data_IF_156707383804
#
_entry.id   IF_156707383804
#
_cell.length_a   1.000
_cell.length_b   1.000
_cell.length_c   1.000
_cell.angle_alpha   90.00
_cell.angle_beta   90.00
_cell.angle_gamma   90.00
#
_symmetry.space_group_name_H-M   'P 1'
#
loop_
_entity.id
_entity.type
_entity.pdbx_description
1 polymer ?
#
# COMPACT_ATOMS: atom_id res chain seq x y z
N UNK A 1 53.90 -22.40 -20.98
CA UNK A 1 53.06 -22.17 -19.72
C UNK A 1 51.10 -21.36 -20.55
N UNK A 2 50.47 -21.76 -20.02
CA UNK A 2 49.24 -21.40 -20.90
C UNK A 2 48.54 -20.92 -19.64
N UNK A 3 48.07 -19.66 -19.30
CA UNK A 3 46.94 -19.30 -18.12
C UNK A 3 45.34 -19.99 -18.45
N UNK A 4 45.02 -20.43 -17.22
CA UNK A 4 43.32 -20.65 -17.37
C UNK A 4 42.80 -19.68 -17.15
N UNK A 5 41.56 -19.59 -17.50
CA UNK A 5 40.76 -18.15 -17.41
C UNK A 5 40.22 -18.60 -16.29
N UNK A 6 39.41 -17.45 -15.54
CA UNK A 6 39.41 -17.02 -14.28
C UNK A 6 37.43 -17.79 -14.50
N UNK A 7 37.34 -19.04 -13.77
CA UNK A 7 35.73 -19.24 -13.50
C UNK A 7 34.72 -17.79 -13.07
N UNK A 8 33.88 -17.39 -14.16
CA UNK A 8 32.83 -16.60 -13.99
C UNK A 8 32.12 -17.55 -12.58
N UNK A 9 31.93 -17.03 -11.26
CA UNK A 9 30.70 -17.88 -10.36
C UNK A 9 29.22 -17.03 -11.11
N UNK A 10 28.34 -17.64 -12.25
CA UNK A 10 27.06 -17.74 -12.41
C UNK A 10 26.45 -18.62 -11.60
N UNK A 11 26.26 -17.67 -10.58
CA UNK A 11 25.12 -18.27 -9.48
C UNK A 11 23.65 -18.15 -10.42
N UNK A 12 23.51 -19.57 -10.79
CA UNK A 12 22.49 -20.07 -11.54
C UNK A 12 21.33 -20.26 -10.81
N UNK A 13 20.56 -19.18 -10.27
CA UNK A 13 19.02 -19.91 -9.71
C UNK A 13 18.62 -20.82 -10.80
N UNK A 14 18.96 -22.01 -10.09
CA UNK A 14 17.72 -23.46 -10.76
C UNK A 14 16.88 -23.03 -10.35
N UNK A 15 15.97 -22.52 -11.38
CA UNK A 15 14.17 -22.79 -11.60
C UNK A 15 13.94 -24.39 -11.36
N UNK A 16 13.67 -24.66 -10.13
CA UNK A 16 13.39 -26.06 -10.24
C UNK A 16 11.97 -26.07 -10.39
N UNK A 17 12.03 -26.73 -11.80
CA UNK A 17 10.49 -27.42 -12.41
C UNK A 17 10.31 -28.28 -11.49
N UNK A 18 8.56 -28.37 -11.36
CA UNK A 18 7.48 -29.08 -10.88
C UNK A 18 6.85 -29.80 -11.97
N UNK A 19 6.38 -30.97 -12.23
CA UNK A 19 5.37 -31.95 -13.10
C UNK A 19 4.50 -32.60 -12.11
N UNK A 20 4.01 -32.45 -13.27
CA UNK A 20 2.41 -33.79 -12.71
C UNK A 20 2.85 -35.08 -13.08
N UNK A 21 1.60 -36.09 -13.33
CA UNK A 21 1.67 -37.35 -13.58
C UNK A 21 0.89 -37.53 -14.85
N UNK A 22 1.15 -36.66 -15.31
CA UNK A 22 1.20 -36.63 -16.88
C UNK A 22 2.66 -35.60 -17.35
N UNK A 23 3.31 -35.37 -17.38
CA UNK A 23 4.61 -34.51 -17.03
C UNK A 23 4.01 -33.13 -17.61
N UNK A 24 3.34 -32.18 -17.17
CA UNK A 24 2.98 -31.09 -17.28
C UNK A 24 3.36 -30.34 -15.95
N UNK A 25 4.66 -29.21 -17.03
CA UNK A 25 4.98 -28.43 -15.48
C UNK A 25 4.01 -27.31 -15.39
N UNK A 26 4.05 -28.08 -13.43
CA UNK A 26 3.06 -27.11 -12.89
C UNK A 26 4.03 -26.07 -11.66
N UNK A 27 3.24 -25.06 -10.99
CA UNK A 27 3.33 -24.31 -9.76
C UNK A 27 3.88 -24.80 -8.92
N UNK A 28 5.13 -24.25 -8.07
CA UNK A 28 5.83 -24.47 -7.26
C UNK A 28 4.25 -24.76 -5.90
N UNK A 29 4.33 -26.23 -5.55
CA UNK A 29 3.89 -26.07 -4.02
C UNK A 29 3.63 -25.77 -2.80
N UNK A 30 2.79 -25.04 -2.05
CA UNK A 30 2.44 -24.70 -1.15
C UNK A 30 2.74 -25.07 0.28
N UNK A 31 3.15 -25.68 0.61
CA UNK A 31 3.26 -26.68 1.73
C UNK A 31 2.74 -25.90 3.12
N UNK A 32 1.99 -26.92 3.76
CA UNK A 32 1.10 -25.92 4.97
C UNK A 32 0.18 -24.75 4.81
N UNK A 33 -0.37 -24.79 3.08
CA UNK A 33 -1.17 -23.40 3.22
C UNK A 33 -2.55 -23.50 3.36
N UNK A 34 -3.35 -23.09 4.62
CA UNK A 34 -4.72 -23.05 5.06
C UNK A 34 -5.19 -21.54 5.00
N UNK A 35 -4.63 -20.45 4.16
CA UNK A 35 -5.15 -19.54 3.82
C UNK A 35 -4.58 -18.42 4.19
N UNK A 36 -4.63 -17.16 5.04
CA UNK A 36 -4.86 -16.06 5.69
C UNK A 36 -5.61 -15.83 6.67
N UNK A 37 -5.53 -15.02 7.76
CA UNK A 37 -6.47 -14.49 8.36
C UNK A 37 -6.67 -12.94 8.05
N UNK A 38 -8.41 -12.88 8.14
CA UNK A 38 -8.86 -11.60 8.03
C UNK A 38 -8.46 -10.80 8.71
N UNK A 39 -7.73 -9.49 8.19
CA UNK A 39 -7.39 -8.26 8.86
C UNK A 39 -8.65 -7.78 10.09
N UNK A 40 -8.29 -7.66 11.26
CA UNK A 40 -9.17 -7.05 12.37
C UNK A 40 -8.76 -5.32 12.18
N UNK A 41 -10.35 -4.81 12.70
CA UNK A 41 -10.78 -3.93 13.03
C UNK A 41 -9.84 -3.20 14.05
N UNK A 42 -8.64 -3.54 14.55
CA UNK A 42 -7.93 -2.93 15.53
C UNK A 42 -7.23 -1.67 14.95
N UNK A 43 -6.83 -1.03 16.12
CA UNK A 43 -5.94 0.32 15.75
C UNK A 43 -4.53 -0.30 15.82
N UNK A 44 -4.06 0.54 14.40
CA UNK A 44 -2.57 0.24 14.26
C UNK A 44 -1.76 1.60 14.40
N UNK A 45 -0.62 1.11 15.70
CA UNK A 45 0.24 2.05 16.13
C UNK A 45 1.55 2.46 15.59
N UNK A 46 1.56 3.49 14.91
CA UNK A 46 2.99 3.96 14.62
C UNK A 46 3.44 4.94 15.67
N UNK A 47 5.21 5.66 14.93
CA UNK A 47 5.52 6.50 15.28
C UNK A 47 5.08 8.19 14.86
N UNK A 48 4.50 8.25 13.88
CA UNK A 48 4.39 9.49 12.79
C UNK A 48 2.75 9.59 13.18
N UNK A 49 1.78 8.60 12.82
CA UNK A 49 0.51 8.13 13.05
C UNK A 49 0.15 7.04 13.34
N UNK A 50 -0.99 6.93 13.77
CA UNK A 50 -1.87 5.71 13.90
C UNK A 50 -3.27 5.27 13.40
N UNK A 51 -2.89 4.20 13.11
CA UNK A 51 -4.10 3.94 11.74
C UNK A 51 -5.74 3.38 13.10
N UNK A 52 -6.91 4.40 13.03
CA UNK A 52 -7.81 3.72 14.04
C UNK A 52 -8.83 3.72 12.69
N UNK A 53 -10.02 2.51 13.02
CA UNK A 53 -10.53 1.79 12.51
C UNK A 53 -11.69 3.36 12.52
N UNK A 54 -12.03 3.13 11.04
CA UNK A 54 -12.77 3.87 10.73
C UNK A 54 -14.30 4.46 11.38
N UNK A 55 -14.58 5.70 12.16
CA UNK A 55 -15.88 5.49 12.15
C UNK A 55 -16.14 7.22 11.92
N UNK A 56 -17.31 7.14 11.78
CA UNK A 56 -17.96 8.73 10.78
C UNK A 56 -18.11 9.85 11.86
N UNK A 57 -18.93 9.41 13.37
CA UNK A 57 -19.04 10.30 14.25
C UNK A 57 -18.00 10.99 14.38
N UNK A 58 -16.72 10.20 14.77
CA UNK A 58 -15.69 10.42 15.33
C UNK A 58 -14.64 11.19 14.25
N UNK A 59 -14.39 10.95 13.07
CA UNK A 59 -13.62 11.24 12.47
C UNK A 59 -13.91 12.38 10.82
N UNK A 60 -15.20 12.25 10.87
CA UNK A 60 -15.73 12.83 9.50
C UNK A 60 -15.32 14.37 9.50
N UNK A 61 -15.50 15.15 10.92
CA UNK A 61 -15.22 16.55 11.03
C UNK A 61 -13.91 16.99 10.47
N UNK A 62 -12.83 16.22 11.04
CA UNK A 62 -11.65 16.00 10.93
C UNK A 62 -10.89 15.71 9.69
N UNK A 63 -11.77 15.01 8.83
CA UNK A 63 -11.43 14.55 7.42
C UNK A 63 -11.86 15.61 6.31
N UNK A 64 -13.08 16.02 6.81
CA UNK A 64 -13.33 17.21 6.07
C UNK A 64 -12.33 18.39 5.78
N UNK A 65 -11.83 19.17 7.37
CA UNK A 65 -11.31 20.24 7.72
C UNK A 65 -9.64 19.68 6.84
N UNK A 66 -9.32 19.01 7.05
CA UNK A 66 -7.78 17.94 6.12
C UNK A 66 -8.34 18.23 4.78
N UNK A 67 -9.89 18.14 4.18
CA UNK A 67 -9.25 18.14 2.97
C UNK A 67 -9.76 19.01 2.33
N UNK A 68 -10.61 19.94 3.25
CA UNK A 68 -11.07 21.12 2.18
C UNK A 68 -9.70 22.78 2.75
N UNK A 69 -8.17 22.42 3.15
CA UNK A 69 -7.09 22.44 2.85
C UNK A 69 -6.52 22.74 1.29
N UNK A 70 -6.93 21.81 0.50
CA UNK A 70 -6.45 22.11 -1.03
C UNK A 70 -7.31 22.84 -1.61
N UNK A 71 -6.65 23.66 -2.18
CA UNK A 71 -6.91 24.71 -3.25
C UNK A 71 -8.36 23.97 -4.09
N UNK A 72 -7.95 22.93 -4.43
CA UNK A 72 -9.41 22.45 -6.03
C UNK A 72 -9.37 21.05 -5.46
N UNK A 73 -9.88 20.10 -6.40
CA UNK A 73 -10.48 19.34 -6.53
C UNK A 73 -9.71 17.54 -6.94
N UNK A 74 -8.45 18.54 -7.36
CA UNK A 74 -7.48 17.77 -8.48
C UNK A 74 -7.16 16.32 -7.72
N UNK A 75 -6.88 16.00 -6.37
CA UNK A 75 -6.89 15.04 -5.55
C UNK A 75 -7.58 13.97 -5.92
N UNK A 76 -9.22 14.43 -6.12
CA UNK A 76 -10.15 12.96 -6.26
C UNK A 76 -10.47 13.21 -7.42
N UNK A 77 -9.45 13.34 -8.35
CA UNK A 77 -9.75 13.33 -10.28
C UNK A 77 -9.41 11.61 -10.21
N UNK A 78 -8.58 10.79 -9.67
CA UNK A 78 -8.80 9.43 -9.59
C UNK A 78 -9.41 8.38 -8.57
N UNK A 79 -10.12 8.91 -7.72
CA UNK A 79 -11.26 8.59 -6.64
C UNK A 79 -12.89 8.63 -7.50
N UNK A 80 -13.10 7.34 -6.95
CA UNK A 80 -14.07 6.66 -6.98
C UNK A 80 -15.57 8.10 -6.97
N UNK A 81 -15.14 8.87 -5.89
CA UNK A 81 -16.42 9.62 -5.49
C UNK A 81 -15.71 11.32 -5.36
N UNK A 82 -16.28 12.64 -5.59
CA UNK A 82 -15.90 14.06 -5.49
C UNK A 82 -15.77 14.10 -4.02
N UNK A 83 -15.06 15.01 -4.13
CA UNK A 83 -14.66 15.37 -2.51
C UNK A 83 -15.81 16.06 -1.80
N UNK A 84 -16.30 15.84 -0.51
CA UNK A 84 -17.28 16.51 0.51
C UNK A 84 -17.20 17.33 0.33
N UNK A 85 -18.16 18.38 0.35
CA UNK A 85 -18.19 19.71 0.76
C UNK A 85 -18.72 19.81 2.25
N UNK A 86 -19.84 19.48 2.68
CA UNK A 86 -20.43 19.51 3.81
C UNK A 86 -20.21 18.70 4.87
N UNK A 87 -20.20 18.53 6.04
CA UNK A 87 -19.83 17.51 7.15
C UNK A 87 -21.06 16.57 6.93
N UNK A 88 -22.65 16.78 6.42
CA UNK A 88 -23.20 15.85 6.02
C UNK A 88 -22.58 14.88 5.22
N UNK A 89 -22.18 14.89 4.26
CA UNK A 89 -21.78 14.50 3.02
C UNK A 89 -20.65 13.71 3.16
N UNK A 90 -19.59 14.45 3.93
CA UNK A 90 -18.57 13.56 4.75
C UNK A 90 -18.83 12.75 5.68
N UNK A 91 -19.72 12.85 6.56
CA UNK A 91 -20.28 11.80 7.46
C UNK A 91 -20.88 10.76 6.76
N UNK A 92 -21.78 10.96 5.54
CA UNK A 92 -22.11 9.86 5.10
C UNK A 92 -20.98 9.63 3.86
N UNK A 93 -20.00 9.61 3.74
CA UNK A 93 -19.13 8.87 2.73
C UNK A 93 -18.53 8.28 3.20
N UNK A 94 -18.02 8.89 4.57
CA UNK A 94 -17.28 7.68 5.82
C UNK A 94 -17.91 6.49 6.06
N UNK A 95 -19.64 6.73 6.29
CA UNK A 95 -20.35 6.24 6.91
C UNK A 95 -20.56 4.85 5.85
N UNK A 96 -20.70 5.04 4.66
CA UNK A 96 -20.93 4.09 3.39
C UNK A 96 -19.68 2.94 3.88
N UNK A 97 -18.25 3.73 3.74
CA UNK A 97 -16.71 2.81 3.90
C UNK A 97 -16.82 1.64 5.51
N UNK A 98 -17.67 2.47 6.29
CA UNK A 98 -17.73 1.35 7.53
C UNK A 98 -18.79 0.35 7.66
N UNK A 99 -19.90 0.80 6.33
CA UNK A 99 -20.77 -0.49 6.50
C UNK A 99 -20.68 -1.29 5.40
N UNK A 100 -19.95 -1.24 4.73
CA UNK A 100 -18.98 -1.94 3.35
C UNK A 100 -18.54 -3.06 3.89
N UNK A 101 -18.96 -4.28 4.37
CA UNK A 101 -18.25 -5.20 4.49
C UNK A 101 -16.95 -6.15 3.66
N UNK A 102 -16.77 -5.20 2.07
CA UNK A 102 -15.47 -5.81 1.47
C UNK A 102 -14.84 -4.98 1.59
N UNK A 103 -14.59 -3.80 2.92
CA UNK A 103 -13.43 -2.88 3.05
C UNK A 103 -13.34 -3.56 4.73
N UNK A 104 -11.94 -3.62 4.83
CA UNK A 104 -11.12 -2.62 6.28
C UNK A 104 -11.11 -1.09 6.66
N UNK A 105 -11.86 -0.41 6.89
CA UNK A 105 -11.26 0.73 6.31
C UNK A 105 -10.63 1.58 7.76
N UNK A 106 -9.80 2.56 7.38
CA UNK A 106 -9.42 3.19 8.61
C UNK A 106 -9.10 4.48 8.63
N UNK A 107 -8.98 5.44 9.32
CA UNK A 107 -8.74 6.76 9.46
C UNK A 107 -6.99 7.16 9.81
N UNK A 108 -6.55 7.74 9.04
CA UNK A 108 -5.04 8.39 9.24
C UNK A 108 -5.10 9.09 10.55
N UNK A 109 -4.42 8.81 11.68
CA UNK A 109 -4.41 10.18 12.67
C UNK A 109 -3.07 10.43 12.41
N UNK A 110 -2.62 11.72 12.53
CA UNK A 110 -1.34 12.39 12.59
C UNK A 110 -1.45 12.46 14.05
N UNK A 111 0.10 11.80 14.69
CA UNK A 111 0.06 12.06 15.83
C UNK A 111 0.48 13.48 16.72
N UNK A 112 0.97 14.24 15.81
CA UNK A 112 1.73 15.32 16.12
C UNK A 112 0.32 16.21 16.36
N UNK A 113 -0.73 16.43 15.57
CA UNK A 113 -1.53 17.21 15.90
C UNK A 113 -3.17 16.60 16.43
N UNK A 114 -2.95 15.48 16.39
CA UNK A 114 -3.72 14.21 17.20
C UNK A 114 -5.51 14.67 16.45
N UNK A 115 -5.68 14.72 15.29
CA UNK A 115 -6.62 14.88 13.97
C UNK A 115 -6.25 13.52 13.09
N UNK A 116 -7.51 13.07 12.38
CA UNK A 116 -7.51 12.32 10.84
C UNK A 116 -7.36 13.19 9.87
N UNK A 117 -6.46 13.43 9.17
CA UNK A 117 -5.23 13.51 8.01
C UNK A 117 -5.65 12.76 6.64
N UNK A 118 -6.12 11.49 6.97
CA UNK A 118 -6.64 10.65 5.44
C UNK A 118 -7.33 9.51 5.54
N UNK A 119 -7.38 8.68 5.10
CA UNK A 119 -8.41 7.63 4.75
C UNK A 119 -7.39 6.38 4.04
N UNK A 120 -7.68 5.27 4.63
CA UNK A 120 -7.46 4.19 3.61
C UNK A 120 -7.90 3.18 4.01
N UNK A 121 -8.15 1.92 3.44
CA UNK A 121 -8.77 0.54 3.41
C UNK A 121 -7.86 -0.31 2.83
N UNK A 122 -7.58 -1.62 3.52
CA UNK A 122 -7.85 -3.14 3.04
C UNK A 122 -9.37 -3.06 2.29
N UNK A 123 -8.67 -3.68 0.54
CA UNK A 123 -10.33 -4.12 0.18
C UNK A 123 -9.99 -5.60 -0.77
N UNK A 124 -10.66 -5.77 -1.09
CA UNK A 124 -10.41 -7.21 -2.23
C UNK A 124 -9.84 -8.17 -1.56
N UNK A 125 -10.11 -8.79 -0.22
CA UNK A 125 -9.85 -9.84 0.62
C UNK A 125 -10.13 -10.91 0.15
N UNK A 126 -9.20 -11.64 -0.49
CA UNK A 126 -9.05 -13.23 -0.66
C UNK A 126 -8.10 -13.90 0.17
N UNK A 127 -9.09 -14.51 1.50
CA UNK A 127 -8.17 -15.29 2.27
C UNK A 127 -7.67 -16.31 2.05
N UNK A 128 -8.50 -17.33 1.25
CA UNK A 128 -8.05 -18.22 0.83
C UNK A 128 -6.35 -18.51 -0.44
N UNK A 129 -6.63 -17.36 -1.01
CA UNK A 129 -5.28 -17.20 -1.60
C UNK A 129 -4.00 -16.79 -1.31
N UNK A 130 -4.85 -15.90 -0.30
CA UNK A 130 -3.78 -14.87 1.08
C UNK A 130 -3.38 -14.12 -0.17
N UNK A 131 -4.17 -13.24 -0.55
CA UNK A 131 -4.48 -11.71 -1.46
C UNK A 131 -5.13 -10.75 -0.90
N UNK A 132 -4.77 -9.80 -0.71
CA UNK A 132 -5.76 -8.03 -0.34
C UNK A 132 -5.00 -7.15 -1.41
N UNK A 133 -5.88 -6.01 -1.32
CA UNK A 133 -5.51 -4.84 -2.13
C UNK A 133 -5.73 -3.93 -0.98
N UNK A 134 -4.46 -2.94 -1.07
CA UNK A 134 -4.60 -1.46 -0.26
C UNK A 134 -4.97 -0.28 -0.65
N UNK A 135 -6.72 0.03 -0.58
CA UNK A 135 -6.92 0.70 -1.58
C UNK A 135 -7.60 2.42 -1.01
N UNK A 136 -8.48 2.94 -1.64
CA UNK A 136 -9.68 4.19 -1.33
C UNK A 136 -8.30 5.01 -0.32
N UNK A 137 -6.67 4.94 -0.68
CA UNK A 137 -5.95 5.75 -0.67
C UNK A 137 -6.40 7.60 -0.72
N UNK A 138 -6.93 7.87 0.34
CA UNK A 138 -7.36 9.41 0.12
C UNK A 138 -6.63 10.04 1.30
N UNK A 139 -5.44 10.89 0.96
CA UNK A 139 -4.75 11.85 1.38
C UNK A 139 -5.35 13.58 1.33
N UNK A 140 -5.24 13.92 2.65
CA UNK A 140 -4.98 15.09 2.46
C UNK A 140 -3.81 16.31 2.33
N UNK A 141 -4.21 17.47 1.93
CA UNK A 141 -2.69 17.97 2.41
C UNK A 141 -1.71 18.05 3.17
N UNK A 142 -2.32 17.85 4.53
CA UNK A 142 -1.76 18.03 5.97
C UNK A 142 -1.00 16.55 6.05
N UNK A 143 -1.19 15.53 5.06
CA UNK A 143 -0.17 14.32 5.01
C UNK A 143 0.70 14.30 3.79
N UNK A 144 0.18 15.23 2.69
CA UNK A 144 0.75 14.76 1.37
C UNK A 144 2.49 15.02 1.38
N UNK A 145 3.50 13.80 0.86
CA UNK A 145 4.44 14.47 0.80
C UNK A 145 4.92 14.49 2.17
N UNK A 146 4.93 13.76 3.19
CA UNK A 146 4.99 14.13 4.81
C UNK A 146 5.57 12.45 5.13
N UNK A 147 6.34 11.93 6.24
CA UNK A 147 6.28 11.16 6.42
C UNK A 147 5.05 9.94 6.97
N UNK A 148 3.94 10.62 7.46
CA UNK A 148 3.08 9.93 8.03
C UNK A 148 2.19 9.19 6.71
N UNK A 149 2.21 9.50 5.60
CA UNK A 149 1.64 9.03 4.38
C UNK A 149 2.31 7.54 4.24
N UNK A 150 3.75 7.67 4.40
CA UNK A 150 4.93 6.65 4.21
C UNK A 150 4.64 5.48 5.47
N UNK A 151 4.35 6.06 6.52
CA UNK A 151 4.14 5.21 7.77
C UNK A 151 2.83 4.34 7.93
N UNK A 152 2.06 5.20 7.57
CA UNK A 152 0.11 4.61 7.24
C UNK A 152 0.06 3.68 6.11
N UNK A 153 1.28 3.40 5.08
CA UNK A 153 1.12 2.63 3.89
C UNK A 153 2.02 1.49 5.02
N UNK A 154 3.33 1.45 5.30
CA UNK A 154 3.73 0.01 5.93
C UNK A 154 3.43 -0.08 6.60
N UNK A 155 2.34 0.41 8.44
CA UNK A 155 1.71 -0.30 8.83
C UNK A 155 0.19 -1.32 8.51
N UNK A 156 -0.12 -0.72 7.56
CA UNK A 156 -0.92 -1.63 6.69
C UNK A 156 -0.31 -3.14 6.10
N UNK A 157 1.14 -2.72 5.44
CA UNK A 157 1.75 -3.92 5.11
C UNK A 157 2.37 -4.56 5.67
N UNK A 158 2.57 -4.47 6.50
CA UNK A 158 3.19 -4.76 8.63
C UNK A 158 2.04 -5.41 8.38
N UNK A 159 0.75 -5.22 8.79
CA UNK A 159 -0.36 -6.16 9.24
C UNK A 159 -0.93 -7.16 8.38
N UNK A 160 -1.18 -6.50 7.07
CA UNK A 160 -1.34 -8.00 6.12
C UNK A 160 -0.58 -8.98 6.21
N UNK A 161 0.97 -8.67 6.16
CA UNK A 161 2.00 -9.96 6.08
C UNK A 161 1.75 -10.11 7.47
N UNK A 162 1.83 -9.97 9.00
CA UNK A 162 1.15 -10.78 9.74
C UNK A 162 -0.04 -11.88 10.04
N UNK A 163 -0.63 -11.36 9.19
CA UNK A 163 -1.79 -11.74 9.01
C UNK A 163 -1.71 -13.21 8.02
N UNK A 164 -0.62 -13.38 7.07
CA UNK A 164 -0.35 -14.46 6.51
C UNK A 164 -0.78 -13.82 5.09
N UNK A 165 -0.87 -13.02 4.77
CA UNK A 165 -1.44 -13.09 2.88
C UNK A 165 0.27 -13.16 2.60
N UNK A 166 -0.29 -13.65 1.40
CA UNK A 166 1.19 -14.20 0.22
C UNK A 166 1.78 -12.85 -0.42
N UNK A 167 0.52 -11.65 -0.90
CA UNK A 167 0.45 -10.93 -1.92
C UNK A 167 -0.10 -9.97 -1.33
N UNK A 168 -0.03 -8.34 -1.60
CA UNK A 168 -0.46 -7.69 -1.35
C UNK A 168 -0.37 -6.62 -2.86
N UNK A 169 -1.56 -6.26 -3.14
CA UNK A 169 -1.68 -5.57 -4.16
C UNK A 169 -2.31 -3.64 -3.85
N UNK A 170 -1.62 -3.08 -4.79
CA UNK A 170 -1.94 -1.67 -5.30
C UNK A 170 -2.26 -1.70 -6.85
N UNK A 171 -3.35 -1.13 -6.91
CA UNK A 171 -4.27 -0.48 -8.25
C UNK A 171 -4.19 0.87 -8.14
N UNK A 172 -3.93 1.43 -9.60
CA UNK A 172 -4.30 2.81 -10.36
C UNK A 172 -4.75 3.19 -11.49
N UNK A 173 -5.29 4.12 -11.78
CA UNK A 173 -5.48 4.79 -13.45
C UNK A 173 -4.45 4.76 -13.94
N UNK A 174 -4.20 4.49 -14.75
CA UNK A 174 -3.08 4.47 -15.77
C UNK A 174 -2.52 5.83 -15.81
N UNK A 175 -3.26 6.86 -16.08
CA UNK A 175 -2.88 8.39 -16.04
C UNK A 175 -2.47 9.15 -14.63
N UNK A 176 -3.11 8.36 -13.38
CA UNK A 176 -2.43 8.70 -12.48
C UNK A 176 -0.77 8.19 -11.80
N UNK A 177 0.22 9.57 -12.41
CA UNK A 177 1.51 8.62 -12.36
C UNK A 177 2.20 9.39 -11.16
N UNK A 178 1.05 9.80 -10.10
CA UNK A 178 1.51 10.19 -8.93
C UNK A 178 1.47 8.56 -7.69
N UNK A 179 0.51 8.24 -8.43
CA UNK A 179 -0.22 6.56 -7.75
C UNK A 179 1.44 5.52 -7.90
N UNK A 180 0.99 5.81 -9.13
CA UNK A 180 2.15 4.71 -9.76
C UNK A 180 3.32 4.76 -9.10
N UNK A 181 4.31 6.35 -9.19
CA UNK A 181 5.44 6.51 -8.37
C UNK A 181 5.66 6.20 -6.77
N UNK A 182 4.32 6.57 -6.40
CA UNK A 182 4.13 5.91 -4.95
C UNK A 182 3.95 4.36 -4.82
N UNK A 183 3.59 3.48 -5.38
CA UNK A 183 3.98 1.75 -5.33
C UNK A 183 5.14 1.38 -5.58
N UNK A 184 5.67 2.52 -6.76
CA UNK A 184 7.07 1.80 -7.14
C UNK A 184 7.99 2.05 -6.23
N UNK A 185 7.96 3.45 -5.28
CA UNK A 185 8.68 3.91 -4.14
C UNK A 185 8.55 3.55 -2.85
N UNK A 186 7.50 2.25 -2.69
CA UNK A 186 7.18 1.71 -1.69
C UNK A 186 7.83 0.18 -1.66
N UNK A 187 8.48 -0.32 -2.71
CA UNK A 187 8.55 -1.20 -2.89
C UNK A 187 8.09 -2.56 -3.89
N UNK A 188 6.35 -2.14 -4.59
CA UNK A 188 5.81 -2.73 -5.18
C UNK A 188 6.18 -2.66 -6.87
N UNK A 189 6.18 -3.97 -7.29
CA UNK A 189 6.95 -4.62 -8.37
C UNK A 189 5.61 -4.14 -9.74
N UNK A 190 5.62 -3.63 -10.62
CA UNK A 190 4.71 -3.28 -11.35
C UNK A 190 4.40 -4.59 -12.47
N UNK A 191 3.25 -5.35 -12.92
CA UNK A 191 2.68 -6.61 -13.44
C UNK A 191 1.77 -6.08 -14.61
N UNK A 192 1.47 -5.03 -14.67
CA UNK A 192 0.74 -5.00 -16.48
C UNK A 192 -0.74 -3.93 -16.07
N UNK A 193 -0.99 -3.69 -17.43
CA UNK A 193 -1.90 -2.58 -17.98
C UNK A 193 -3.21 -3.29 -18.27
N UNK A 194 -4.31 -3.39 -17.42
CA UNK A 194 -5.66 -3.83 -18.11
C UNK A 194 -6.66 -2.96 -18.31
N UNK A 195 -6.36 -2.53 -19.74
CA UNK A 195 -6.72 -1.88 -20.87
C UNK A 195 -8.45 -1.90 -20.92
N UNK A 196 -9.27 -0.95 -20.70
CA UNK A 196 -10.62 -0.29 -20.13
C UNK A 196 -11.51 -1.80 -19.24
N UNK A 197 -10.65 -1.05 -18.43
CA UNK A 197 -11.10 -2.53 -16.64
C UNK A 197 -12.06 -1.66 -16.40
N UNK A 198 -12.34 -0.47 -16.26
CA UNK A 198 -13.77 0.31 -16.36
C UNK A 198 -14.12 1.73 -16.52
N UNK A 199 -15.48 2.07 -16.36
CA UNK A 199 -15.99 3.26 -16.68
C UNK A 199 -16.09 4.40 -15.11
N UNK A 200 -15.36 5.32 -14.91
CA UNK A 200 -14.84 6.37 -13.40
C UNK A 200 -15.35 7.93 -14.12
N UNK A 201 -16.42 7.84 -13.38
CA UNK A 201 -17.01 9.37 -13.39
C UNK A 201 -16.88 9.56 -15.27
N UNK A 202 -18.32 8.30 -15.88
CA UNK A 202 -17.84 8.80 -17.34
C UNK A 202 -17.12 8.62 -18.19
N UNK A 203 -15.47 8.26 -17.94
CA UNK A 203 -14.39 7.97 -18.70
C UNK A 203 -13.82 6.57 -18.48
N UNK A 204 -12.89 6.41 -19.52
CA UNK A 204 -12.45 5.20 -19.57
C UNK A 204 -11.46 5.46 -18.60
N UNK A 205 -11.62 4.00 -17.57
CA UNK A 205 -9.92 3.37 -16.68
C UNK A 205 -8.89 2.66 -17.37
N UNK A 206 -8.30 2.56 -17.67
CA UNK A 206 -7.21 1.57 -18.05
C UNK A 206 -6.09 1.47 -16.35
N UNK A 207 -6.51 0.28 -15.99
CA UNK A 207 -6.09 0.24 -14.48
C UNK A 207 -4.15 -0.90 -14.25
N UNK A 208 -3.46 0.14 -13.84
CA UNK A 208 -2.21 -0.70 -13.72
C UNK A 208 -2.48 -1.51 -12.55
N UNK A 209 -1.71 -2.73 -11.82
CA UNK A 209 -1.29 -3.46 -11.07
C UNK A 209 -0.42 -3.53 -10.65
N UNK A 210 0.04 -3.49 -9.64
CA UNK A 210 1.14 -3.72 -9.04
C UNK A 210 0.76 -4.75 -7.76
N UNK A 211 2.11 -5.30 -7.25
CA UNK A 211 2.20 -6.52 -5.86
C UNK A 211 3.61 -6.21 -5.21
N UNK A 212 3.64 -6.30 -3.79
CA UNK A 212 3.94 -6.99 -3.23
C UNK A 212 4.07 -8.47 -2.55
N UNK A 213 5.10 -9.32 -2.48
CA UNK A 213 4.71 -10.51 -2.17
C UNK A 213 5.16 -10.86 -0.80
N UNK A 214 5.35 -12.24 -0.53
CA UNK A 214 5.39 -12.06 0.87
C UNK A 214 7.23 -12.46 1.29
N UNK A 215 7.30 -12.96 0.12
CA UNK A 215 9.32 -13.30 0.10
C UNK A 215 9.81 -11.48 -0.18
N UNK A 216 9.56 -10.82 -0.69
CA UNK A 216 9.57 -9.76 -0.91
C UNK A 216 9.76 -8.77 0.28
N UNK A 217 8.63 -8.96 1.25
CA UNK A 217 8.23 -7.98 2.42
C UNK A 217 9.56 -8.14 3.18
N UNK A 218 10.48 -8.98 4.13
CA UNK A 218 11.61 -8.90 4.64
C UNK A 218 12.88 -7.57 4.65
N UNK A 219 13.06 -7.49 3.19
CA UNK A 219 13.61 -6.59 2.36
C UNK A 219 12.90 -5.14 1.70
N UNK A 220 11.79 -5.36 1.81
CA UNK A 220 11.18 -3.80 1.74
C UNK A 220 10.87 -3.46 3.43
N UNK A 221 10.45 -4.28 4.30
CA UNK A 221 10.16 -3.85 5.95
C UNK A 221 11.57 -3.42 6.52
N UNK A 222 12.33 -4.22 5.88
CA UNK A 222 13.89 -3.36 6.72
C UNK A 222 14.05 -1.61 5.90
N UNK A 223 14.26 -1.56 5.09
CA UNK A 223 14.23 -0.31 4.23
C UNK A 223 13.39 0.61 4.34
N UNK A 224 12.09 0.34 4.92
CA UNK A 224 10.64 1.35 5.32
C UNK A 224 11.57 1.70 6.62
N UNK A 225 11.54 0.74 7.25
CA UNK A 225 11.96 1.14 9.12
C UNK A 225 13.31 1.94 8.90
N UNK A 226 14.26 1.57 8.47
CA UNK A 226 15.06 2.18 8.22
C UNK A 226 15.00 3.90 7.60
N UNK A 227 14.06 3.92 6.82
CA UNK A 227 14.07 5.46 6.55
C UNK A 227 12.74 5.78 7.36
N UNK A 228 12.13 4.93 7.88
CA UNK A 228 10.99 5.99 9.12
C UNK A 228 11.82 6.23 10.15
N UNK A 229 13.31 5.80 10.28
CA UNK A 229 14.20 6.10 11.84
C UNK A 229 13.97 7.70 11.77
N UNK A 230 13.68 7.83 12.94
CA UNK A 230 13.80 9.40 13.55
C UNK A 230 15.21 10.09 13.05
N UNK A 231 16.45 9.70 12.94
CA UNK A 231 17.28 9.59 12.71
C UNK A 231 17.48 10.42 11.14
N UNK A 232 16.60 10.04 10.61
CA UNK A 232 16.42 10.11 9.15
C UNK A 232 15.58 11.80 8.55
N UNK A 233 15.23 12.35 9.29
CA UNK A 233 15.01 13.63 9.37
C UNK A 233 15.20 14.53 9.82
N UNK A 234 15.01 15.96 9.51
CA UNK A 234 15.75 16.96 10.47
C UNK A 234 14.61 17.18 11.17
N UNK A 235 14.91 18.76 12.24
CA UNK A 235 13.90 18.93 13.12
C UNK A 235 12.17 19.47 12.62
N UNK A 236 12.38 19.73 11.15
CA UNK A 236 11.70 20.54 10.14
C UNK A 236 10.73 19.42 10.01
N UNK A 237 11.26 18.02 9.62
CA UNK A 237 10.27 16.92 9.36
C UNK A 237 10.84 16.18 7.71
N UNK A 238 12.00 16.88 7.53
CA UNK A 238 12.75 17.13 6.09
C UNK A 238 13.69 15.59 6.10
N UNK A 239 13.39 14.58 5.10
CA UNK A 239 14.27 13.29 5.15
C UNK A 239 15.65 13.59 4.25
N UNK A 240 16.16 13.05 5.30
CA UNK A 240 17.69 13.14 4.80
C UNK A 240 18.38 12.52 3.96
N UNK A 241 17.82 11.03 3.75
CA UNK A 241 17.96 10.46 2.33
C UNK A 241 16.71 10.02 2.36
N UNK A 242 16.43 9.87 0.75
CA UNK A 242 15.49 8.95 0.31
C UNK A 242 14.98 7.74 0.37
N UNK A 243 13.86 6.86 0.75
CA UNK A 243 13.80 5.73 0.80
C UNK A 243 14.83 4.58 -0.54
N UNK A 244 14.95 4.64 -1.38
CA UNK A 244 15.59 4.25 -2.35
C UNK A 244 16.86 4.00 -1.83
N UNK A 245 17.68 5.10 -1.00
CA UNK A 245 18.59 4.66 -0.13
C UNK A 245 18.88 3.32 0.63
N UNK A 246 17.84 2.82 0.98
CA UNK A 246 17.42 1.95 2.16
C UNK A 246 17.39 0.91 1.84
N UNK A 247 16.89 0.64 0.25
CA UNK A 247 16.37 -0.31 -0.68
C UNK A 247 17.78 -0.59 -1.51
N UNK A 248 18.58 -0.17 -1.25
CA UNK A 248 20.02 -0.62 -2.45
C UNK A 248 21.05 -1.11 -1.34
N UNK A 249 21.05 -0.64 -0.18
CA UNK A 249 21.57 -1.82 1.17
C UNK A 249 21.36 -2.91 1.47
N UNK A 250 20.40 -3.17 1.12
CA UNK A 250 19.78 -4.48 1.75
C UNK A 250 20.84 -5.71 0.64
N UNK A 251 21.40 -6.08 1.71
CA UNK A 251 22.05 -7.41 1.25
C UNK A 251 21.19 -8.68 0.00
N UNK A 252 21.49 -9.11 -1.06
CA UNK A 252 20.94 -9.80 -1.66
C UNK A 252 21.01 -11.70 -0.89
#
# INVERSE_FOLDING_TARGET
>A
MRGFPAALSLSSWLLVAYFNHYDQQVGAPVPGWNGARMPERTTLAGRYCTLEPLNADAHAAALLAAYQDAPDDRDWTWLASDRPDTLAQCHEWVAQKVMDPSLVPFAVMDNARGEAVGLVCFMRIDKANGVLEIGHVTWSPRMKNRVTGTEALWLLMRDAFEHGFRRVEWKCDSMNTASRRAAERLGFTYEGRLRQMMVRKGRNRDSEWFSLLDSEWPQADAALRAWLSPENFTADGIQKQPLSHFRARSPA
#
